data_IF_926338512590
#
_entry.id   IF_926338512590
#
_cell.length_a   1.000
_cell.length_b   1.000
_cell.length_c   1.000
_cell.angle_alpha   90.00
_cell.angle_beta   90.00
_cell.angle_gamma   90.00
#
_symmetry.space_group_name_H-M   'P 1'
#
loop_
_entity.id
_entity.type
_entity.pdbx_description
1 polymer ?
#
# COMPACT_ATOMS: atom_id res chain seq x y z
N UNK A 1 1.66 26.23 10.90
CA UNK A 1 2.66 26.34 9.98
C UNK A 1 2.32 25.76 8.90
N UNK A 2 2.55 26.22 7.79
CA UNK A 2 1.96 25.52 6.55
C UNK A 2 3.74 24.71 5.36
N UNK A 3 3.69 23.45 5.46
CA UNK A 3 4.89 23.24 4.87
C UNK A 3 4.32 23.24 2.92
N UNK A 4 5.64 23.87 2.21
CA UNK A 4 5.45 23.92 0.92
C UNK A 4 7.14 23.16 0.45
N UNK A 5 6.57 22.45 -0.67
CA UNK A 5 7.46 21.97 -1.83
C UNK A 5 7.64 21.89 -2.74
N UNK A 6 8.57 22.62 -3.59
CA UNK A 6 7.93 22.91 -5.26
C UNK A 6 8.49 21.36 -5.85
N UNK A 7 7.74 21.34 -6.95
CA UNK A 7 7.51 19.46 -7.48
C UNK A 7 7.54 20.08 -8.93
N UNK A 8 8.10 18.92 -9.63
CA UNK A 8 8.08 19.21 -11.52
C UNK A 8 6.75 18.57 -11.88
N UNK A 9 6.12 18.86 -12.94
CA UNK A 9 4.80 18.59 -13.46
C UNK A 9 5.35 17.48 -14.49
N UNK A 10 4.94 16.35 -14.26
CA UNK A 10 5.43 15.09 -15.85
C UNK A 10 4.49 15.72 -16.99
N UNK A 11 5.06 14.60 -18.03
CA UNK A 11 4.37 14.69 -19.08
C UNK A 11 3.12 14.57 -19.37
N UNK A 12 2.48 13.68 -18.34
CA UNK A 12 1.09 13.01 -18.35
C UNK A 12 0.60 13.79 -17.39
N UNK A 13 0.90 15.35 -17.25
CA UNK A 13 0.07 16.02 -16.36
C UNK A 13 0.10 14.99 -14.90
N UNK A 14 0.59 15.03 -14.24
CA UNK A 14 1.13 14.43 -12.90
C UNK A 14 1.66 14.95 -11.95
N UNK A 15 1.73 15.26 -10.85
CA UNK A 15 2.70 15.41 -9.64
C UNK A 15 2.94 14.45 -8.86
N UNK A 16 4.05 14.11 -8.14
CA UNK A 16 3.99 13.14 -7.05
C UNK A 16 4.36 13.68 -5.78
N UNK A 17 3.75 13.41 -4.80
CA UNK A 17 4.05 13.66 -3.09
C UNK A 17 3.57 13.26 -2.78
N UNK A 18 4.67 12.57 -1.69
CA UNK A 18 4.17 11.94 -0.28
C UNK A 18 3.75 10.50 -0.97
N UNK A 19 4.39 10.30 -2.24
CA UNK A 19 3.71 8.66 -3.08
C UNK A 19 2.60 8.64 -3.57
N UNK A 20 1.84 9.73 -3.17
CA UNK A 20 0.58 9.99 -4.13
C UNK A 20 0.84 11.07 -5.16
N UNK A 21 0.13 10.34 -6.33
CA UNK A 21 0.06 11.21 -7.38
C UNK A 21 -1.01 11.47 -7.54
N UNK A 22 -0.72 12.91 -7.77
CA UNK A 22 -2.06 14.01 -8.61
C UNK A 22 -1.84 14.27 -10.02
N UNK A 23 -3.18 13.71 -10.35
CA UNK A 23 -3.40 13.75 -11.52
C UNK A 23 -4.16 15.30 -11.79
N UNK A 24 -3.42 16.19 -12.71
CA UNK A 24 -3.99 17.43 -12.86
C UNK A 24 -5.24 17.23 -13.90
N UNK A 25 -6.24 18.05 -14.10
CA UNK A 25 -6.66 18.38 -15.01
C UNK A 25 -6.56 18.32 -16.33
N UNK A 26 -7.04 17.69 -17.06
CA UNK A 26 -6.25 17.86 -18.56
C UNK A 26 -6.68 19.39 -19.53
N UNK A 27 -6.90 20.16 -19.20
CA UNK A 27 -7.11 21.89 -19.46
C UNK A 27 -5.85 22.38 -20.42
N UNK A 28 -6.23 23.10 -21.30
CA UNK A 28 -5.26 23.92 -21.74
C UNK A 28 -3.85 24.67 -20.98
N UNK A 29 -4.68 25.12 -20.28
CA UNK A 29 -3.49 26.11 -19.04
C UNK A 29 -2.74 25.15 -18.52
N UNK A 30 -3.27 23.83 -17.92
CA UNK A 30 -2.56 22.55 -17.57
C UNK A 30 -1.51 21.94 -18.26
N UNK A 31 -1.98 21.74 -19.42
CA UNK A 31 -0.66 21.83 -20.55
C UNK A 31 0.69 22.42 -20.68
N UNK A 32 0.28 23.65 -20.26
CA UNK A 32 1.69 24.66 -20.78
C UNK A 32 2.41 24.37 -19.15
N UNK A 33 1.88 23.74 -17.97
CA UNK A 33 2.33 23.38 -17.09
C UNK A 33 3.42 22.43 -17.51
N UNK A 34 3.07 21.71 -18.21
CA UNK A 34 4.41 20.03 -18.49
C UNK A 34 5.73 20.49 -18.30
N UNK A 35 6.64 19.91 -17.28
CA UNK A 35 7.92 20.21 -17.08
C UNK A 35 8.14 21.42 -16.57
N UNK A 36 7.17 22.28 -15.87
CA UNK A 36 7.23 23.19 -15.00
C UNK A 36 7.47 22.89 -13.55
N UNK A 37 7.57 23.19 -12.89
CA UNK A 37 8.04 23.57 -11.08
C UNK A 37 6.47 24.48 -10.55
N UNK A 38 6.34 23.50 -9.92
CA UNK A 38 4.71 24.36 -9.37
C UNK A 38 4.72 23.78 -7.94
N UNK A 39 3.92 24.44 -6.89
CA UNK A 39 4.00 24.17 -5.33
C UNK A 39 3.32 23.72 -5.05
N UNK A 40 3.45 22.70 -4.36
CA UNK A 40 2.37 21.97 -3.40
C UNK A 40 2.71 22.23 -1.48
N UNK A 41 1.36 22.14 -1.18
CA UNK A 41 0.93 23.25 0.06
C UNK A 41 0.44 21.97 0.73
N UNK A 42 0.95 21.72 1.97
CA UNK A 42 0.26 20.92 2.99
C UNK A 42 0.42 21.48 4.20
N UNK A 43 -0.85 21.24 4.62
CA UNK A 43 -1.81 22.27 5.44
C UNK A 43 -1.47 21.70 6.50
N UNK A 44 -1.84 22.49 8.21
CA UNK A 44 -1.83 21.39 9.29
C UNK A 44 -2.74 20.42 9.52
N UNK A 45 -3.79 20.67 8.83
CA UNK A 45 -5.35 19.65 8.75
C UNK A 45 -5.04 18.69 8.00
N UNK A 46 -3.81 18.39 7.39
CA UNK A 46 -3.60 17.50 6.01
C UNK A 46 -4.01 17.53 4.50
N UNK A 47 -4.76 18.62 4.44
CA UNK A 47 -5.30 18.96 3.02
C UNK A 47 -3.95 19.67 2.06
N UNK A 48 -4.03 18.80 1.29
CA UNK A 48 -2.66 19.12 0.13
C UNK A 48 -3.14 20.00 -1.06
N UNK A 49 -2.73 21.30 -1.38
CA UNK A 49 -3.03 22.17 -2.33
C UNK A 49 -2.08 22.14 -3.39
N UNK A 50 -2.43 21.95 -4.61
CA UNK A 50 -1.78 22.04 -5.63
C UNK A 50 -1.62 23.45 -6.47
N UNK A 51 -0.63 24.34 -6.51
CA UNK A 51 -0.50 25.78 -7.05
C UNK A 51 0.22 25.98 -8.28
N UNK A 52 0.22 26.93 -9.37
CA UNK A 52 0.81 26.71 -10.04
C UNK A 52 0.29 28.50 -10.17
N UNK A 53 1.56 29.49 -10.55
CA UNK A 53 1.51 30.74 -10.35
C UNK A 53 0.67 31.83 -9.20
N UNK A 54 0.11 31.39 -7.88
CA UNK A 54 -0.30 31.68 -7.13
C UNK A 54 -1.84 30.65 -7.01
N UNK A 55 -2.14 29.99 -8.33
CA UNK A 55 -3.72 29.46 -8.61
C UNK A 55 -3.84 28.91 -7.72
N UNK A 56 -4.40 27.94 -7.44
CA UNK A 56 -5.06 26.41 -7.07
C UNK A 56 -5.38 25.65 -8.54
N UNK A 57 -4.91 24.57 -8.58
CA UNK A 57 -5.04 23.78 -9.66
C UNK A 57 -6.13 22.64 -8.94
N UNK A 58 -7.28 22.26 -9.85
CA UNK A 58 -7.70 21.03 -9.92
C UNK A 58 -6.99 19.73 -10.06
N UNK A 59 -7.25 18.82 -9.43
CA UNK A 59 -6.38 17.56 -9.44
C UNK A 59 -6.82 16.24 -8.74
N UNK A 60 -7.18 15.45 -8.94
CA UNK A 60 -7.33 14.42 -8.55
C UNK A 60 -6.59 13.39 -7.73
N UNK A 61 -6.51 12.93 -6.53
CA UNK A 61 -5.92 11.78 -5.99
C UNK A 61 -5.97 10.89 -6.91
N UNK A 62 -4.47 9.93 -7.26
CA UNK A 62 -4.23 8.94 -7.31
C UNK A 62 -3.30 8.27 -6.35
N UNK A 63 -3.59 7.42 -5.60
CA UNK A 63 -2.88 6.61 -4.37
C UNK A 63 -3.06 5.44 -5.19
N UNK A 64 -1.29 5.16 -5.63
CA UNK A 64 -0.71 3.70 -5.89
C UNK A 64 -0.69 2.55 -4.85
N UNK A 65 -0.88 3.16 -3.88
CA UNK A 65 -0.88 2.37 -2.20
C UNK A 65 -2.00 2.06 -1.67
N UNK A 66 -3.06 2.75 -2.53
CA UNK A 66 -4.77 2.17 -1.98
C UNK A 66 -4.63 0.60 -1.65
N UNK A 67 -5.01 0.03 -0.57
CA UNK A 67 -5.48 -1.50 -0.70
C UNK A 67 -6.74 -1.65 -1.67
N UNK A 68 -6.23 -1.95 -2.85
CA UNK A 68 -7.21 -2.92 -3.03
C UNK A 68 -8.25 -3.73 -2.39
N UNK A 69 -9.75 -3.22 -2.17
CA UNK A 69 -10.88 -4.45 -1.74
C UNK A 69 -10.53 -5.63 -2.38
N UNK A 70 -9.57 -6.50 -2.07
CA UNK A 70 -9.69 -8.17 -2.43
C UNK A 70 -11.18 -8.51 -2.10
N UNK A 71 -12.09 -8.55 -3.13
CA UNK A 71 -13.68 -8.71 -3.01
C UNK A 71 -13.53 -9.94 -2.74
N UNK A 72 -14.95 -11.06 -1.98
CA UNK A 72 -14.82 -12.00 -1.44
C UNK A 72 -14.39 -13.42 -2.55
N UNK A 73 -13.61 -14.33 -1.89
CA UNK A 73 -13.08 -15.02 -3.02
C UNK A 73 -14.15 -16.39 -3.08
N UNK A 74 -14.86 -16.23 -4.44
CA UNK A 74 -15.59 -16.90 -5.03
C UNK A 74 -14.67 -18.85 -4.64
N UNK A 75 -15.64 -19.66 -4.06
CA UNK A 75 -14.92 -20.90 -4.10
C UNK A 75 -14.93 -21.31 -5.55
N UNK A 76 -13.82 -21.54 -6.21
CA UNK A 76 -13.56 -21.81 -7.64
C UNK A 76 -12.44 -22.90 -7.71
N UNK A 77 -12.45 -24.38 -7.81
CA UNK A 77 -12.20 -25.41 -7.37
C UNK A 77 -10.24 -24.94 -8.30
N UNK A 78 -10.46 -24.74 -9.44
CA UNK A 78 -9.02 -24.85 -9.99
C UNK A 78 -8.66 -23.57 -10.04
N UNK A 79 -8.88 -22.63 -9.02
CA UNK A 79 -7.85 -20.95 -8.86
C UNK A 79 -8.11 -20.55 -7.58
N UNK A 80 -8.83 -20.74 -6.66
CA UNK A 80 -8.59 -21.31 -5.17
C UNK A 80 -7.28 -21.65 -4.81
N UNK A 81 -6.58 -22.45 -5.05
CA UNK A 81 -4.85 -22.59 -4.65
C UNK A 81 -3.95 -21.37 -5.28
N UNK A 82 -4.39 -20.92 -6.51
CA UNK A 82 -3.66 -20.42 -7.09
C UNK A 82 -3.89 -18.53 -6.32
N UNK A 83 -4.98 -18.24 -5.95
CA UNK A 83 -5.03 -17.38 -5.15
C UNK A 83 -4.72 -17.13 -4.13
N UNK A 84 -4.73 -18.36 -3.09
CA UNK A 84 -3.76 -19.15 -1.91
C UNK A 84 -2.71 -18.39 -1.48
N UNK A 85 -1.98 -19.25 -2.58
CA UNK A 85 -0.67 -18.60 -2.42
C UNK A 85 -0.27 -17.35 -3.23
N UNK A 86 -1.38 -16.39 -3.66
CA UNK A 86 -1.34 -14.96 -3.88
C UNK A 86 -1.50 -14.51 -2.40
N UNK A 87 -2.58 -14.55 -2.48
CA UNK A 87 -2.67 -13.97 -1.03
C UNK A 87 -1.65 -14.15 0.22
N UNK A 88 -0.89 -14.94 0.47
CA UNK A 88 0.04 -15.17 1.85
C UNK A 88 1.29 -14.07 1.05
N UNK A 89 1.81 -14.42 -0.44
CA UNK A 89 2.59 -13.33 -1.08
C UNK A 89 2.16 -11.99 -0.30
N UNK A 90 1.08 -11.62 -0.87
CA UNK A 90 0.53 -10.21 -0.52
C UNK A 90 0.68 -10.21 0.96
N UNK A 91 0.48 -10.51 1.65
CA UNK A 91 1.03 -10.54 3.51
C UNK A 91 2.41 -10.28 3.57
N UNK A 92 2.81 -11.05 2.96
CA UNK A 92 4.56 -10.47 3.24
C UNK A 92 4.96 -9.43 2.56
N UNK A 93 4.01 -8.75 2.11
CA UNK A 93 4.86 -7.70 1.07
C UNK A 93 4.70 -6.25 2.29
N UNK A 94 5.75 -5.54 2.33
CA UNK A 94 5.86 -4.11 2.84
C UNK A 94 5.35 -3.08 1.83
N UNK A 95 4.32 -2.57 2.15
CA UNK A 95 3.50 -1.86 1.30
C UNK A 95 3.71 -0.49 1.89
N UNK A 96 4.47 -0.40 3.29
CA UNK A 96 4.68 1.08 3.89
C UNK A 96 4.81 2.06 2.56
N UNK A 97 4.37 3.59 3.30
CA UNK A 97 4.98 4.99 2.90
C UNK A 97 6.60 4.64 3.20
N UNK A 98 7.19 5.72 2.38
CA UNK A 98 8.87 6.23 3.04
C UNK A 98 8.43 6.79 4.11
N UNK A 99 9.39 6.71 4.80
CA UNK A 99 9.82 7.57 6.13
C UNK A 99 10.34 9.31 5.85
N UNK A 100 10.65 9.46 4.47
CA UNK A 100 11.46 10.41 3.84
C UNK A 100 10.27 11.97 3.64
N UNK A 101 9.00 11.52 3.93
CA UNK A 101 7.80 12.51 3.90
C UNK A 101 7.96 13.00 5.04
N UNK A 102 7.29 14.06 5.86
CA UNK A 102 7.09 14.98 6.75
C UNK A 102 6.60 13.84 7.63
N UNK A 103 6.50 14.01 9.02
CA UNK A 103 5.89 13.50 9.66
C UNK A 103 4.41 14.25 9.78
N UNK A 104 3.39 13.94 9.83
CA UNK A 104 1.79 13.98 10.13
C UNK A 104 1.54 13.93 11.77
N UNK A 105 2.66 13.95 12.95
CA UNK A 105 2.15 14.12 13.82
C UNK A 105 0.98 14.62 14.42
N UNK A 106 0.62 15.68 13.86
CA UNK A 106 -0.29 17.03 14.78
C UNK A 106 -1.41 16.17 14.10
N UNK A 107 -1.83 15.39 13.36
CA UNK A 107 -3.43 14.52 13.05
C UNK A 107 -3.46 13.58 13.38
N UNK A 108 -2.70 12.76 14.83
CA UNK A 108 -2.78 11.77 15.18
C UNK A 108 -2.23 10.84 14.39
N UNK A 109 -1.66 11.14 13.69
CA UNK A 109 -0.77 9.79 12.86
C UNK A 109 0.68 9.48 13.16
N UNK A 110 0.47 7.97 13.62
CA UNK A 110 2.05 7.67 14.14
C UNK A 110 3.15 8.29 13.17
N UNK A 111 3.84 8.58 13.89
CA UNK A 111 5.37 8.86 13.28
C UNK A 111 5.40 7.18 12.54
N UNK A 112 6.14 7.64 11.06
CA UNK A 112 6.40 6.95 10.41
C UNK A 112 7.46 5.94 11.03
N UNK A 113 7.87 4.39 11.21
CA UNK A 113 9.42 4.30 11.21
C UNK A 113 9.85 3.74 10.34
N UNK A 114 10.95 4.11 10.44
CA UNK A 114 12.10 4.60 9.05
C UNK A 114 12.17 2.82 8.90
N UNK A 115 12.25 1.71 9.87
CA UNK A 115 12.50 0.12 9.34
C UNK A 115 11.49 -0.23 8.85
N UNK A 116 11.86 -1.21 8.71
CA UNK A 116 11.15 -2.35 7.56
C UNK A 116 10.64 -3.68 8.74
N UNK A 117 9.59 -3.52 8.63
CA UNK A 117 8.66 -4.55 9.57
C UNK A 117 9.16 -6.17 9.60
N UNK A 118 9.60 -6.58 10.25
CA UNK A 118 10.52 -7.74 10.15
C UNK A 118 9.88 -9.03 9.31
N UNK A 119 10.38 -9.75 8.40
CA UNK A 119 10.05 -10.46 8.13
C UNK A 119 8.95 -10.02 6.85
N UNK A 120 8.87 -9.29 6.17
CA UNK A 120 8.66 -8.09 5.07
C UNK A 120 9.49 -8.11 3.93
N UNK A 121 9.53 -7.99 2.70
CA UNK A 121 9.66 -8.05 1.61
C UNK A 121 8.99 -6.97 0.63
N UNK A 122 9.83 -5.98 -0.06
CA UNK A 122 9.33 -5.31 -1.12
C UNK A 122 8.77 -6.07 -2.29
N UNK A 123 7.72 -5.33 -2.86
CA UNK A 123 7.33 -6.16 -4.18
C UNK A 123 8.81 -6.68 -5.00
N UNK A 124 9.28 -5.67 -5.75
CA UNK A 124 10.73 -6.09 -6.59
C UNK A 124 12.29 -7.03 -5.96
N UNK A 125 11.89 -7.43 -4.89
CA UNK A 125 12.36 -8.29 -4.11
C UNK A 125 12.09 -9.70 -3.85
N UNK A 126 10.52 -9.88 -4.25
CA UNK A 126 10.01 -10.99 -4.30
C UNK A 126 11.13 -11.78 -5.41
N UNK A 127 11.81 -13.52 -5.13
CA UNK A 127 11.70 -14.40 -6.22
C UNK A 127 11.25 -15.50 -6.16
N UNK A 128 11.29 -16.21 -7.30
CA UNK A 128 10.88 -17.65 -7.21
C UNK A 128 10.76 -18.64 -6.31
N UNK A 129 11.76 -18.74 -6.18
CA UNK A 129 12.12 -19.13 -4.53
C UNK A 129 11.25 -19.31 -3.76
N UNK A 130 10.84 -18.05 -3.07
CA UNK A 130 10.10 -17.38 -2.04
C UNK A 130 8.28 -17.78 -2.85
N UNK A 131 8.13 -17.80 -3.90
CA UNK A 131 6.66 -18.47 -4.23
C UNK A 131 6.67 -19.93 -3.72
N UNK A 132 7.94 -20.36 -4.29
CA UNK A 132 8.10 -21.92 -3.96
C UNK A 132 7.76 -22.32 -2.78
N UNK A 133 8.43 -21.50 -1.96
CA UNK A 133 8.12 -21.47 0.21
C UNK A 133 6.70 -21.54 -0.12
N UNK A 134 6.07 -20.53 -0.72
CA UNK A 134 4.71 -20.36 -0.03
C UNK A 134 4.24 -21.91 -0.22
N UNK A 135 3.88 -22.52 -1.51
CA UNK A 135 3.49 -23.11 -2.36
C UNK A 135 3.65 -24.27 -0.98
N UNK A 136 4.69 -24.77 -0.94
CA UNK A 136 5.52 -26.26 0.14
C UNK A 136 4.82 -25.53 1.35
N UNK A 137 4.62 -24.70 2.27
CA UNK A 137 4.00 -24.30 3.01
C UNK A 137 2.78 -24.41 3.03
N UNK A 138 1.96 -24.04 1.98
CA UNK A 138 0.38 -24.20 2.14
C UNK A 138 0.05 -25.73 1.94
N UNK A 139 0.75 -26.25 0.96
CA UNK A 139 0.43 -27.99 0.87
C UNK A 139 0.55 -28.36 2.33
N UNK A 140 1.72 -28.33 3.14
CA UNK A 140 1.61 -28.86 4.29
C UNK A 140 0.72 -28.59 5.71
N UNK A 141 0.23 -27.65 5.16
CA UNK A 141 -0.90 -27.11 6.33
C UNK A 141 -2.10 -27.76 5.79
N UNK A 142 -2.23 -27.95 4.69
CA UNK A 142 -3.57 -28.33 4.44
C UNK A 142 -3.51 -30.15 4.65
N UNK A 143 -1.99 -30.95 5.04
CA UNK A 143 -1.68 -32.17 4.95
C UNK A 143 -1.54 -32.61 6.62
N UNK A 144 -1.38 -31.06 7.58
CA UNK A 144 -1.44 -30.87 8.67
C UNK A 144 -2.95 -31.81 9.39
N UNK A 145 -2.56 -33.03 10.06
CA UNK A 145 -4.18 -33.62 10.86
C UNK A 145 -4.48 -32.95 11.64
N UNK A 146 -5.62 -32.54 11.84
CA UNK A 146 -6.57 -32.04 12.80
C UNK A 146 -5.99 -31.82 14.14
N UNK A 147 -6.17 -31.10 15.11
CA UNK A 147 -5.83 -31.19 16.55
C UNK A 147 -6.55 -31.89 17.55
N UNK A 148 -6.46 -33.16 17.61
CA UNK A 148 -6.77 -33.89 18.29
C UNK A 148 -7.93 -33.43 19.54
N UNK A 149 -8.90 -33.60 19.34
CA UNK A 149 -9.82 -33.26 19.83
C UNK A 149 -9.44 -33.91 21.60
N UNK A 150 -9.63 -33.21 22.85
CA UNK A 150 -9.00 -33.75 24.28
C UNK A 150 -9.94 -35.00 24.36
N UNK A 151 -9.14 -35.83 24.53
CA UNK A 151 -9.99 -37.37 24.91
C UNK A 151 -11.23 -36.99 26.35
N UNK A 152 -12.13 -38.02 26.22
CA UNK A 152 -13.15 -37.46 27.17
C UNK A 152 -12.47 -38.33 28.26
N UNK A 153 -12.15 -37.57 29.34
CA UNK A 153 -11.28 -38.77 30.84
C UNK A 153 -12.48 -39.37 31.44
N UNK A 154 -12.22 -40.70 31.37
CA UNK A 154 -13.38 -41.59 32.03
C UNK A 154 -12.67 -41.70 33.73
N UNK A 155 -13.62 -41.27 34.05
CA UNK A 155 -13.59 -41.33 35.58
C UNK A 155 -13.69 -42.87 35.95
N UNK A 156 -12.65 -43.23 36.65
CA UNK A 156 -12.59 -44.69 37.15
C UNK A 156 -13.72 -44.61 38.07
N UNK A 157 -14.90 -45.69 38.56
CA UNK A 157 -15.61 -45.86 38.95
C UNK A 157 -14.77 -46.18 40.18
N UNK A 158 -15.26 -46.42 42.14
CA UNK A 158 -14.67 -47.14 43.39
C UNK A 158 -15.28 -48.35 43.15
#
# INVERSE_FOLDING_TARGET
MSWRETRRVSKSLTVLYDRVLYLLDDTPANRTLIHRYIDVWEYPDGRIEIRADGAVLSCRQYDKLAEVDQGAVVEHKRLSHALQVAEAIQAQRDNRRASGSPSRTNQGIAVRKPERQAGTKKPREFTQADVEHVIVDLAQRKQAPPPRKPGRRSAGAN
#
